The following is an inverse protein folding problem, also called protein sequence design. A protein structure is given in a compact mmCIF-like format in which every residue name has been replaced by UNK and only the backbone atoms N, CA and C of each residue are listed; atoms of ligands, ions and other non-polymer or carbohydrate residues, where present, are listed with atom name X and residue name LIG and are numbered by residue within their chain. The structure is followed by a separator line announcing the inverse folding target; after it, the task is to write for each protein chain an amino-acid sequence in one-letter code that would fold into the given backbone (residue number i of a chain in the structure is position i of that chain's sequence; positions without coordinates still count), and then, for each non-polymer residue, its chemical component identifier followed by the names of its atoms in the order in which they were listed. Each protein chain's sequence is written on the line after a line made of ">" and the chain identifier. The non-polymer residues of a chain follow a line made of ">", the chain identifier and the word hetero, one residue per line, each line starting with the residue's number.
data_IF_386644076581
#
_entry.id   IF_386644076581
#
_cell.length_a   1.000
_cell.length_b   1.000
_cell.length_c   1.000
_cell.angle_alpha   90.00
_cell.angle_beta   90.00
_cell.angle_gamma   90.00
#
_symmetry.space_group_name_H-M   'P 1'
#
loop_
_entity.id
_entity.type
_entity.pdbx_description
1 polymer ?
#
# COMPACT_ATOMS: atom_id res chain seq x y z
N UNK A 1 10.97 2.26 -1.69
CA UNK A 1 12.16 2.79 -2.86
C UNK A 1 12.19 1.77 -3.61
N UNK A 2 12.74 2.64 -4.98
CA UNK A 2 13.31 1.97 -6.07
C UNK A 2 14.80 1.71 -5.95
N UNK A 3 15.18 1.16 -4.93
CA UNK A 3 16.96 1.21 -5.16
C UNK A 3 17.26 0.13 -5.79
N UNK A 4 16.62 -0.77 -5.59
CA UNK A 4 16.98 -2.30 -6.45
C UNK A 4 16.58 -1.84 -7.97
N UNK A 5 15.99 -0.97 -8.20
CA UNK A 5 16.03 -0.57 -9.87
C UNK A 5 16.78 0.94 -9.93
N UNK A 6 17.54 0.92 -9.35
CA UNK A 6 18.52 2.61 -9.58
C UNK A 6 17.90 3.90 -8.77
N UNK A 7 16.57 3.41 -8.25
CA UNK A 7 15.78 4.68 -8.30
C UNK A 7 16.27 5.25 -6.74
N UNK A 8 16.10 6.85 -6.76
CA UNK A 8 16.41 7.46 -5.47
C UNK A 8 14.56 7.43 -4.82
N UNK A 9 13.86 7.19 -5.62
CA UNK A 9 12.33 8.06 -4.94
C UNK A 9 11.39 6.25 -5.17
N UNK A 10 9.88 6.70 -4.39
CA UNK A 10 9.13 5.53 -4.35
C UNK A 10 9.42 5.01 -6.19
N UNK A 11 8.94 3.55 -5.81
CA UNK A 11 9.15 2.57 -6.81
C UNK A 11 7.55 2.89 -8.08
N UNK A 12 6.75 3.49 -7.42
CA UNK A 12 5.04 4.08 -8.28
C UNK A 12 5.32 4.84 -9.21
N UNK A 13 6.66 5.45 -8.82
CA UNK A 13 6.63 6.72 -9.78
C UNK A 13 7.67 6.44 -10.94
N UNK A 14 7.69 5.13 -11.03
CA UNK A 14 9.03 4.75 -12.13
C UNK A 14 8.05 4.24 -13.45
N UNK A 15 8.33 5.13 -14.66
CA UNK A 15 7.66 5.06 -16.22
C UNK A 15 8.06 3.91 -16.34
N UNK A 16 6.35 3.09 -16.90
CA UNK A 16 5.93 1.44 -17.14
C UNK A 16 6.09 1.59 -18.48
N UNK A 17 4.66 2.19 -19.30
CA UNK A 17 4.76 2.44 -20.55
C UNK A 17 3.80 3.87 -20.83
N UNK A 18 4.60 4.30 -21.96
CA UNK A 18 3.67 5.30 -22.85
C UNK A 18 3.82 6.72 -22.22
N UNK A 19 5.13 7.09 -21.18
CA UNK A 19 4.78 8.09 -20.33
C UNK A 19 4.70 7.70 -18.92
N UNK A 20 3.35 6.96 -18.89
CA UNK A 20 2.94 6.45 -17.75
C UNK A 20 3.53 5.74 -16.36
N UNK A 21 3.31 6.37 -15.32
CA UNK A 21 4.04 5.58 -13.93
C UNK A 21 2.88 4.27 -13.62
N UNK A 22 3.61 3.72 -12.85
CA UNK A 22 2.51 2.82 -11.85
C UNK A 22 1.68 3.81 -11.14
N UNK A 23 1.99 4.97 -10.87
CA UNK A 23 0.85 5.42 -9.91
C UNK A 23 -0.34 5.92 -11.21
N UNK A 24 0.45 6.60 -12.13
CA UNK A 24 -1.21 6.68 -13.27
C UNK A 24 -1.43 6.30 -13.77
N UNK A 25 -1.28 4.58 -13.64
CA UNK A 25 -2.07 3.44 -14.25
C UNK A 25 -3.17 3.42 -13.30
N UNK A 26 -2.73 3.12 -11.54
CA UNK A 26 -3.63 2.66 -10.52
C UNK A 26 -4.49 3.88 -10.47
N UNK A 27 -4.12 5.27 -11.13
CA UNK A 27 -5.09 6.25 -10.99
C UNK A 27 -6.10 6.54 -11.96
N UNK A 28 -6.12 6.23 -13.21
CA UNK A 28 -6.80 5.57 -14.27
C UNK A 28 -7.55 4.80 -14.34
N UNK A 29 -6.68 3.40 -13.39
CA UNK A 29 -8.10 2.34 -13.11
C UNK A 29 -8.91 2.92 -12.14
N UNK A 30 -8.70 3.63 -11.17
CA UNK A 30 -9.88 3.72 -10.26
C UNK A 30 -10.79 5.08 -10.62
N UNK A 31 -10.64 5.84 -11.50
CA UNK A 31 -10.81 6.90 -12.15
C UNK A 31 -11.62 6.22 -13.08
N UNK A 32 -11.22 5.49 -14.06
CA UNK A 32 -11.67 4.95 -15.21
C UNK A 32 -13.19 3.87 -14.78
N UNK A 33 -13.16 3.39 -13.10
CA UNK A 33 -14.29 2.81 -12.41
C UNK A 33 -15.13 3.62 -11.58
N UNK A 34 -14.61 4.68 -11.32
CA UNK A 34 -15.75 5.66 -10.72
C UNK A 34 -16.36 6.62 -12.22
N UNK A 35 -15.67 6.54 -12.79
CA UNK A 35 -16.61 6.92 -13.96
C UNK A 35 -17.48 6.47 -14.75
N UNK A 36 -17.32 4.63 -15.13
CA UNK A 36 -18.22 3.50 -15.08
C UNK A 36 -19.77 3.40 -14.52
N UNK A 37 -19.13 3.02 -13.11
CA UNK A 37 -20.19 3.16 -12.68
C UNK A 37 -21.23 4.08 -11.75
N UNK A 38 -20.64 5.42 -11.85
CA UNK A 38 -20.88 6.46 -11.15
C UNK A 38 -20.62 6.40 -9.56
N UNK A 39 -19.37 5.81 -9.13
CA UNK A 39 -19.56 5.87 -7.62
C UNK A 39 -17.93 6.63 -7.47
N UNK A 40 -17.44 7.10 -5.81
CA UNK A 40 -16.61 7.36 -5.54
C UNK A 40 -15.58 6.33 -4.72
N UNK A 41 -14.95 5.94 -4.89
CA UNK A 41 -14.16 4.77 -4.53
C UNK A 41 -12.61 6.13 -4.49
N UNK A 42 -12.08 5.89 -2.94
CA UNK A 42 -11.28 6.82 -2.61
C UNK A 42 -9.92 5.86 -2.87
N UNK A 43 -9.05 6.53 -3.32
CA UNK A 43 -7.67 5.79 -3.25
C UNK A 43 -6.76 6.10 -2.47
N UNK A 44 -6.18 5.35 -1.79
CA UNK A 44 -5.10 5.68 -0.53
C UNK A 44 -4.04 4.89 -0.50
N UNK A 45 -3.16 5.63 -0.36
CA UNK A 45 -1.51 5.65 -0.07
C UNK A 45 -0.55 5.78 0.69
N UNK A 46 -0.34 4.55 1.17
CA UNK A 46 0.50 4.41 2.25
C UNK A 46 2.08 5.04 1.87
N UNK A 47 2.50 5.84 2.76
CA UNK A 47 3.75 6.14 2.35
C UNK A 47 4.89 6.03 3.74
N UNK A 48 5.81 5.98 2.83
CA UNK A 48 7.11 5.92 4.62
C UNK A 48 7.81 7.36 4.71
N UNK A 49 8.23 7.93 5.39
CA UNK A 49 9.14 8.90 5.60
C UNK A 49 10.37 8.76 4.71
N UNK A 50 10.62 7.86 3.72
CA UNK A 50 10.92 8.18 2.58
C UNK A 50 10.54 8.54 1.28
N UNK A 51 9.60 8.34 1.64
CA UNK A 51 8.78 8.52 0.32
C UNK A 51 7.60 9.39 0.14
N UNK A 52 7.32 9.76 1.54
CA UNK A 52 5.74 11.12 1.50
C UNK A 52 6.51 12.31 0.73
N UNK A 53 7.37 12.87 0.57
CA UNK A 53 7.37 14.22 0.00
C UNK A 53 7.33 13.99 -1.90
N UNK A 54 7.92 12.90 -1.98
CA UNK A 54 8.21 12.66 -3.36
C UNK A 54 6.78 12.11 -4.15
N UNK A 55 6.16 11.31 -3.26
CA UNK A 55 4.63 11.12 -3.50
C UNK A 55 3.21 12.66 -3.20
N UNK A 56 3.52 13.12 -2.35
CA UNK A 56 2.93 14.31 -2.08
C UNK A 56 3.17 15.43 -3.45
N UNK A 57 4.17 15.29 -4.13
CA UNK A 57 4.34 16.54 -5.12
C UNK A 57 3.92 15.87 -6.35
N UNK A 58 3.51 14.49 -6.80
CA UNK A 58 2.91 13.84 -7.89
C UNK A 58 1.57 14.06 -7.44
N UNK A 59 1.20 13.36 -6.50
CA UNK A 59 -0.38 13.42 -6.08
C UNK A 59 -1.06 14.74 -6.65
N UNK A 60 -0.49 15.76 -6.77
CA UNK A 60 -1.06 17.14 -7.06
C UNK A 60 -1.01 17.61 -8.67
N UNK A 61 -0.78 16.33 -9.16
CA UNK A 61 -1.03 16.56 -11.15
C UNK A 61 -2.32 15.60 -11.28
N UNK A 62 -2.95 15.27 -10.29
CA UNK A 62 -4.25 14.68 -10.61
C UNK A 62 -5.96 15.90 -9.42
N UNK A 63 -5.35 16.72 -8.95
CA UNK A 63 -6.16 17.31 -8.72
C UNK A 63 -7.67 17.63 -9.04
N UNK A 64 -7.13 17.72 -11.00
CA UNK A 64 -8.41 17.56 -11.61
C UNK A 64 -9.07 16.55 -11.89
N UNK A 65 -8.54 15.08 -11.71
CA UNK A 65 -9.17 14.02 -11.89
C UNK A 65 -10.47 13.67 -11.01
N UNK A 66 -11.32 12.51 -11.07
CA UNK A 66 -12.34 12.66 -10.74
C UNK A 66 -12.41 11.28 -9.65
N UNK A 67 -11.54 10.85 -9.07
CA UNK A 67 -10.89 10.47 -7.89
C UNK A 67 -10.32 11.28 -6.53
N UNK A 68 -10.72 11.12 -5.39
CA UNK A 68 -10.09 11.01 -3.90
C UNK A 68 -9.24 10.25 -3.88
N UNK A 69 -7.82 10.99 -4.14
CA UNK A 69 -6.65 10.13 -3.44
C UNK A 69 -6.17 10.86 -1.85
N UNK A 70 -6.28 9.71 -0.41
CA UNK A 70 -5.42 10.30 0.60
C UNK A 70 -4.05 9.45 0.42
N UNK A 71 -3.31 10.12 1.43
CA UNK A 71 -1.96 9.58 1.80
C UNK A 71 -2.05 9.92 3.29
N UNK A 72 -1.00 8.66 4.17
CA UNK A 72 -0.55 8.58 5.11
C UNK A 72 0.53 8.00 5.64
N UNK A 73 1.14 8.59 6.39
CA UNK A 73 2.74 7.48 6.79
C UNK A 73 2.63 6.21 7.62
N UNK A 74 3.28 5.09 7.15
CA UNK A 74 3.33 4.48 8.13
C UNK A 74 4.52 4.60 9.14
N UNK A 75 4.84 3.83 10.64
CA UNK A 75 5.22 4.29 11.40
C UNK A 75 6.92 4.29 10.63
N UNK A 76 7.75 4.66 11.80
CA UNK A 76 9.26 4.97 11.88
C UNK A 76 9.93 4.25 12.99
N UNK A 77 10.70 3.23 13.17
CA UNK A 77 10.89 2.78 14.00
C UNK A 77 12.58 2.94 14.18
N UNK A 78 13.39 2.99 15.45
CA UNK A 78 14.62 2.98 15.41
C UNK A 78 15.51 1.29 14.82
N UNK A 79 16.35 1.72 14.04
CA UNK A 79 17.25 0.58 13.95
C UNK A 79 17.89 0.37 15.41
N UNK A 80 18.29 -1.03 15.28
CA UNK A 80 19.32 -1.49 16.70
C UNK A 80 20.40 -1.82 15.98
N UNK A 81 21.53 -1.59 16.82
CA UNK A 81 22.61 -2.18 16.37
C UNK A 81 22.79 -3.06 17.28
N UNK A 82 23.66 -3.90 16.30
CA UNK A 82 23.70 -6.10 16.56
C UNK A 82 24.59 -6.33 17.70
N UNK A 83 25.39 -5.58 17.90
CA UNK A 83 26.79 -5.74 18.86
C UNK A 83 25.67 -5.41 20.35
N UNK A 84 25.14 -4.37 20.53
CA UNK A 84 24.41 -4.21 21.77
C UNK A 84 23.34 -3.99 22.07
N UNK A 85 22.38 -4.21 20.52
CA UNK A 85 20.71 -4.03 20.59
C UNK A 85 20.63 -2.44 21.11
N UNK A 86 21.11 -1.63 20.94
CA UNK A 86 20.88 -0.40 21.57
C UNK A 86 20.22 0.37 20.32
N UNK A 87 19.06 1.25 20.32
CA UNK A 87 18.79 2.36 18.97
C UNK A 87 19.83 2.89 18.26
N UNK A 88 19.85 2.60 17.07
CA UNK A 88 21.36 3.64 16.38
C UNK A 88 21.04 4.50 16.53
N UNK A 89 19.73 5.76 16.54
CA UNK A 89 19.69 7.23 16.57
C UNK A 89 20.41 7.15 18.43
N UNK A 90 20.12 6.90 19.59
CA UNK A 90 20.93 6.86 20.78
C UNK A 90 22.37 7.20 20.56
N UNK A 91 23.02 6.04 19.42
CA UNK A 91 24.45 6.29 19.44
C UNK A 91 24.44 8.29 18.06
N UNK A 92 23.94 8.92 18.27
CA UNK A 92 24.02 10.05 17.54
C UNK A 92 23.74 9.70 16.13
N UNK A 93 23.41 8.50 15.16
CA UNK A 93 22.79 8.06 14.30
C UNK A 93 21.61 8.37 13.84
N UNK A 94 21.02 10.18 14.45
CA UNK A 94 19.71 10.61 14.20
C UNK A 94 19.24 10.56 12.91
N UNK A 95 19.50 10.71 11.60
CA UNK A 95 19.40 10.69 10.53
C UNK A 95 18.37 9.64 10.06
N UNK A 96 18.02 9.52 8.35
CA UNK A 96 17.45 8.89 8.10
C UNK A 96 17.64 7.33 8.34
N UNK A 97 18.61 7.19 7.67
CA UNK A 97 19.72 6.05 8.48
C UNK A 97 19.73 5.21 9.23
N UNK A 98 19.00 5.83 10.48
CA UNK A 98 18.57 5.30 11.71
C UNK A 98 17.66 4.82 12.08
N UNK A 99 16.52 4.59 11.02
CA UNK A 99 15.21 4.23 10.88
C UNK A 99 14.81 3.26 9.69
N UNK A 100 13.89 2.88 10.26
CA UNK A 100 13.35 2.27 8.97
C UNK A 100 11.68 1.94 9.33
N UNK A 101 10.86 1.82 8.25
CA UNK A 101 9.48 1.91 8.11
C UNK A 101 9.56 -0.23 8.47
N UNK A 102 8.50 -0.48 9.49
CA UNK A 102 8.05 -1.70 9.79
C UNK A 102 7.39 -2.63 8.97
N UNK A 103 7.53 -2.29 7.73
CA UNK A 103 7.01 -3.56 6.51
C UNK A 103 5.54 -2.88 6.47
N UNK A 104 5.28 -3.87 5.60
CA UNK A 104 3.70 -4.07 5.50
C UNK A 104 2.76 -4.03 5.90
N UNK A 105 3.15 -5.01 7.12
CA UNK A 105 2.55 -5.29 8.34
C UNK A 105 1.90 -4.37 9.34
N UNK A 106 2.39 -3.31 9.17
CA UNK A 106 2.43 -1.68 9.90
C UNK A 106 0.85 -1.45 9.52
N UNK A 107 0.42 -1.40 8.20
CA UNK A 107 -0.35 -1.01 7.18
C UNK A 107 -1.70 -1.00 8.22
N UNK A 108 -1.98 -2.05 9.03
CA UNK A 108 -3.22 -1.41 10.23
C UNK A 108 -3.50 -0.61 11.55
N UNK A 109 -2.27 -0.96 12.07
CA UNK A 109 -1.70 0.39 12.87
C UNK A 109 -1.78 1.63 12.58
N UNK A 110 -1.38 1.87 11.24
CA UNK A 110 -1.02 3.23 10.90
C UNK A 110 -1.97 3.48 10.60
N UNK A 111 -2.86 3.00 9.30
CA UNK A 111 -4.17 3.49 8.84
C UNK A 111 -5.02 3.87 10.18
N UNK A 112 -4.98 3.26 11.33
CA UNK A 112 -5.79 3.89 12.45
C UNK A 112 -5.66 5.00 13.10
N UNK A 113 -3.80 4.87 13.23
CA UNK A 113 -3.69 5.86 14.38
C UNK A 113 -3.45 7.25 13.33
N UNK A 114 -3.73 7.51 11.73
CA UNK A 114 -4.11 8.33 10.39
C UNK A 114 -5.61 9.08 10.85
N UNK A 115 -6.23 8.45 11.44
CA UNK A 115 -7.49 8.84 11.20
C UNK A 115 -8.29 8.40 9.90
N UNK A 116 -7.62 8.03 9.02
CA UNK A 116 -8.39 7.90 7.97
C UNK A 116 -9.55 6.69 8.42
N UNK A 117 -9.05 5.54 8.82
CA UNK A 117 -10.04 4.14 9.31
C UNK A 117 -11.19 4.97 9.53
N UNK A 118 -11.61 6.05 10.63
CA UNK A 118 -12.51 6.67 11.57
C UNK A 118 -13.42 6.95 10.61
N UNK A 119 -12.52 8.13 9.26
CA UNK A 119 -13.14 8.93 8.21
C UNK A 119 -13.39 7.63 7.18
N UNK A 120 -13.45 7.00 6.35
CA UNK A 120 -14.03 6.42 5.38
C UNK A 120 -14.95 5.16 6.32
N UNK A 121 -14.57 4.86 7.78
CA UNK A 121 -16.30 3.76 8.37
C UNK A 121 -17.23 5.07 8.66
N UNK A 122 -17.05 6.04 8.35
CA UNK A 122 -18.10 7.41 8.37
C UNK A 122 -18.62 7.67 7.59
N UNK A 123 -18.08 7.62 6.36
CA UNK A 123 -18.73 7.16 4.85
C UNK A 123 -19.14 5.98 4.57
N UNK A 124 -19.43 5.38 4.76
CA UNK A 124 -19.78 3.90 5.28
C UNK A 124 -19.26 3.36 3.98
N UNK A 125 -18.19 2.94 3.80
CA UNK A 125 -16.85 2.21 3.83
C UNK A 125 -16.59 0.94 4.65
N UNK A 126 -16.99 -0.32 3.89
CA UNK A 126 -16.82 -1.93 4.55
C UNK A 126 -15.74 -2.49 4.53
N UNK A 127 -14.81 -2.34 3.53
CA UNK A 127 -13.57 -3.36 3.09
C UNK A 127 -12.57 -2.02 2.61
N UNK A 128 -11.35 -2.58 2.77
CA UNK A 128 -9.88 -2.45 2.00
C UNK A 128 -9.73 -3.45 1.21
N UNK A 129 -9.48 -3.07 -0.54
CA UNK A 129 -8.52 -3.73 -1.15
C UNK A 129 -7.08 -2.93 -0.90
N UNK A 130 -6.32 -3.78 -0.34
CA UNK A 130 -4.70 -3.76 -0.17
C UNK A 130 -3.99 -4.26 -1.58
N UNK A 131 -3.73 -3.47 -2.08
CA UNK A 131 -1.98 -4.28 -2.62
C UNK A 131 -0.56 -3.54 -3.11
N UNK A 132 0.14 -4.03 -3.99
CA UNK A 132 1.64 -3.41 -3.63
C UNK A 132 1.54 -2.51 -4.90
N UNK A 133 1.67 -1.08 -4.90
CA UNK A 133 2.05 -0.29 -5.68
C UNK A 133 2.44 -0.10 -7.39
N UNK A 134 3.21 -1.54 -7.10
CA UNK A 134 4.05 -2.00 -8.34
C UNK A 134 3.17 -3.35 -9.10
N UNK A 135 2.39 -3.88 -8.50
CA UNK A 135 1.31 -4.74 -9.27
C UNK A 135 0.44 -4.20 -10.25
N UNK A 136 0.56 -3.92 -11.33
CA UNK A 136 0.17 -3.69 -11.97
C UNK A 136 -1.41 -4.86 -12.34
N UNK A 137 -1.33 -6.35 -12.13
CA UNK A 137 -2.66 -7.41 -12.21
C UNK A 137 -3.33 -6.94 -10.55
N UNK A 138 -3.16 -5.82 -10.24
CA UNK A 138 -4.06 -5.69 -8.50
C UNK A 138 -5.56 -5.11 -9.22
N UNK A 139 -6.25 -5.08 -9.96
CA UNK A 139 -7.40 -3.88 -10.12
C UNK A 139 -8.25 -4.60 -8.85
N UNK A 140 -9.48 -3.68 -8.60
CA UNK A 140 -11.06 -3.91 -8.21
C UNK A 140 -11.26 -5.10 -8.99
N UNK A 141 -11.90 -5.99 -8.41
CA UNK A 141 -12.60 -7.44 -8.90
C UNK A 141 -14.35 -7.83 -7.97
N UNK A 142 -15.18 -6.88 -8.63
CA UNK A 142 -16.13 -6.86 -8.13
C UNK A 142 -16.98 -8.34 -7.76
N UNK A 143 -16.27 -9.26 -8.49
CA UNK A 143 -16.95 -11.14 -8.55
C UNK A 143 -16.35 -11.64 -6.69
N UNK A 144 -15.15 -10.83 -6.35
CA UNK A 144 -14.57 -11.33 -5.23
C UNK A 144 -15.15 -10.35 -4.03
N UNK A 145 -15.08 -9.19 -4.66
CA UNK A 145 -15.51 -8.04 -3.46
C UNK A 145 -17.43 -8.45 -3.39
N UNK A 146 -18.58 -9.15 -4.31
CA UNK A 146 -19.60 -9.78 -3.72
C UNK A 146 -19.24 -10.71 -3.17
N UNK A 147 -18.49 -11.86 -3.05
CA UNK A 147 -17.96 -13.46 -2.17
C UNK A 147 -17.98 -12.68 -1.13
N UNK A 148 -17.10 -11.05 -0.97
CA UNK A 148 -16.83 -10.69 0.86
C UNK A 148 -17.89 -10.27 1.18
N UNK A 149 -18.83 -9.62 0.38
CA UNK A 149 -20.07 -9.33 1.35
C UNK A 149 -21.07 -10.48 1.61
N UNK A 150 -21.14 -11.27 0.64
CA UNK A 150 -22.13 -12.63 0.70
C UNK A 150 -21.69 -13.27 2.06
N UNK A 151 -21.12 -13.18 2.48
CA UNK A 151 -20.16 -14.46 3.03
C UNK A 151 -19.74 -13.94 4.38
N UNK A 152 -20.26 -12.57 4.74
CA UNK A 152 -19.27 -11.90 5.70
C UNK A 152 -17.91 -12.07 6.06
N UNK A 153 -16.96 -12.11 5.15
CA UNK A 153 -15.75 -12.78 5.41
C UNK A 153 -15.23 -11.23 5.83
N UNK A 154 -14.37 -11.28 7.07
CA UNK A 154 -13.25 -9.99 7.49
C UNK A 154 -12.29 -9.78 6.76
N UNK A 155 -11.55 -10.80 6.07
CA UNK A 155 -10.22 -11.12 5.66
C UNK A 155 -10.09 -11.69 4.25
N UNK A 156 -9.60 -11.50 3.07
CA UNK A 156 -9.29 -12.36 1.90
C UNK A 156 -8.03 -11.78 1.58
N UNK A 157 -6.98 -13.25 1.46
CA UNK A 157 -5.70 -12.73 0.79
C UNK A 157 -5.92 -14.16 -0.68
N UNK A 158 -5.87 -12.90 -2.01
CA UNK A 158 -5.56 -13.78 -3.25
C UNK A 158 -4.04 -14.66 -3.40
N UNK A 159 -4.44 -15.35 -3.48
CA UNK A 159 -3.17 -16.60 -4.07
C UNK A 159 -3.07 -16.57 -5.27
N UNK A 160 -2.43 -17.40 -5.84
CA UNK A 160 -1.99 -17.52 -7.46
C UNK A 160 -0.87 -18.81 -7.12
N UNK A 161 -1.54 -20.09 -7.81
CA UNK A 161 -0.66 -21.14 -8.39
C UNK A 161 0.79 -20.76 -8.52
N UNK A 162 1.71 -21.99 -7.44
CA UNK A 162 3.24 -21.60 -7.71
C UNK A 162 3.69 -22.05 -8.78
N UNK A 163 4.48 -21.23 -9.63
CA UNK A 163 5.82 -21.75 -10.42
C UNK A 163 6.94 -22.14 -9.90
N UNK A 164 7.87 -22.51 -10.59
CA UNK A 164 8.81 -22.97 -10.34
C UNK A 164 10.09 -21.71 -9.61
N UNK A 165 9.66 -20.53 -10.19
CA UNK A 165 9.98 -19.19 -9.50
C UNK A 165 9.68 -18.35 -7.94
N UNK A 166 8.37 -19.28 -8.00
CA UNK A 166 7.60 -18.89 -6.46
C UNK A 166 7.93 -19.44 -5.41
N UNK A 167 9.26 -20.53 -5.33
CA UNK A 167 8.98 -21.63 -4.51
C UNK A 167 9.45 -20.80 -3.23
N UNK A 168 9.97 -19.79 -3.01
CA UNK A 168 10.87 -18.89 -1.91
C UNK A 168 9.41 -18.36 -1.24
N UNK A 169 8.09 -17.74 -2.25
CA UNK A 169 7.05 -17.03 -1.58
C UNK A 169 6.18 -17.69 -0.64
N UNK A 170 5.62 -16.88 0.45
CA UNK A 170 4.87 -18.08 1.71
C UNK A 170 3.71 -18.80 1.01
N UNK A 171 2.97 -19.40 1.49
CA UNK A 171 1.77 -20.43 1.49
C UNK A 171 0.85 -20.21 2.69
N UNK A 172 -0.33 -20.68 2.15
CA UNK A 172 -1.75 -20.60 3.29
C UNK A 172 -1.55 -22.13 3.59
N UNK A 173 -1.88 -22.29 4.81
CA UNK A 173 -1.85 -23.72 5.66
C UNK A 173 -3.16 -23.68 6.71
N UNK A 174 -3.49 -24.61 6.60
CA UNK A 174 -4.84 -24.96 8.37
C UNK A 174 -3.76 -25.13 8.89
N UNK A 175 -3.85 -24.42 10.40
CA UNK A 175 -3.44 -24.67 11.40
C UNK A 175 -4.06 -24.25 12.47
N UNK A 176 -4.41 -25.20 13.75
CA UNK A 176 -5.11 -25.05 14.88
C UNK A 176 -6.64 -24.85 14.71
N UNK A 177 -6.89 -25.25 13.45
CA UNK A 177 -8.48 -25.05 12.55
C UNK A 177 -8.88 -23.34 12.43
N UNK A 178 -8.09 -22.94 12.02
CA UNK A 178 -7.85 -21.60 11.61
C UNK A 178 -6.81 -21.82 10.19
N UNK A 179 -7.51 -21.03 8.80
CA UNK A 179 -6.85 -21.30 7.22
C UNK A 179 -5.77 -19.52 7.87
#
# INVERSE_FOLDING_TARGET
>A
LGTTMGCTGPKSVIEVRNGLTFLDLIVIQIESLNVKYGCNVPLVLMNSFNTHDDTLKIVGKYTNSKIDIHTFNQSQYPRLVVEDFMPLPTKGQTGKDGWYPPGHGDVFPSLMNSGKLDVFLSQGKEYVFVANSDNLGAIVDIKILNHLINNQNEYCMEVTPKTLADVKGGTLISYEGRV
#
